data_IF_186316071529
#
_entry.id   IF_186316071529
#
_cell.length_a   1.000
_cell.length_b   1.000
_cell.length_c   1.000
_cell.angle_alpha   90.00
_cell.angle_beta   90.00
_cell.angle_gamma   90.00
#
_symmetry.space_group_name_H-M   'P 1'
#
loop_
_entity.id
_entity.type
_entity.pdbx_description
1 polymer ?
#
# COMPACT_ATOMS: atom_id res chain seq x y z
N UNK A 1 -23.84 -32.79 38.17
CA UNK A 1 -23.10 -31.22 37.76
C UNK A 1 -22.88 -32.02 36.54
N UNK A 2 -23.26 -30.70 35.54
CA UNK A 2 -22.41 -30.40 33.90
C UNK A 2 -21.17 -29.95 33.97
N UNK A 3 -20.09 -30.50 33.63
CA UNK A 3 -19.06 -30.46 33.48
C UNK A 3 -18.84 -28.59 33.47
N UNK A 4 -18.19 -28.34 34.15
CA UNK A 4 -18.40 -26.39 33.74
C UNK A 4 -17.31 -25.49 32.53
N UNK A 5 -16.36 -26.81 32.75
CA UNK A 5 -15.87 -27.21 31.16
C UNK A 5 -16.27 -27.56 30.10
N UNK A 6 -17.19 -28.67 29.73
CA UNK A 6 -18.27 -28.50 28.74
C UNK A 6 -19.14 -27.58 28.23
N UNK A 7 -19.47 -26.66 29.24
CA UNK A 7 -20.69 -25.75 28.56
C UNK A 7 -20.02 -24.53 28.17
N UNK A 8 -18.38 -24.47 28.46
CA UNK A 8 -17.80 -23.06 28.08
C UNK A 8 -17.28 -23.81 26.72
N UNK A 9 -17.47 -24.73 26.33
CA UNK A 9 -17.38 -25.76 24.94
C UNK A 9 -17.94 -25.45 24.38
N UNK A 10 -19.12 -25.79 24.67
CA UNK A 10 -20.38 -25.68 24.14
C UNK A 10 -20.99 -24.49 23.33
N UNK A 11 -20.25 -23.46 24.72
CA UNK A 11 -21.01 -21.93 23.89
C UNK A 11 -20.00 -21.05 22.76
N UNK A 12 -18.69 -21.62 23.22
CA UNK A 12 -17.28 -21.26 22.07
C UNK A 12 -17.90 -21.47 20.63
N UNK A 13 -17.73 -19.99 20.08
CA UNK A 13 -17.26 -19.81 18.18
C UNK A 13 -16.57 -20.82 18.20
N UNK A 14 -15.23 -20.89 18.34
CA UNK A 14 -14.46 -21.26 17.89
C UNK A 14 -13.23 -22.45 19.16
N UNK A 15 -13.00 -23.52 19.08
CA UNK A 15 -12.30 -24.26 20.39
C UNK A 15 -11.05 -24.89 19.22
N UNK A 16 -10.04 -24.63 20.12
CA UNK A 16 -8.45 -24.98 19.56
C UNK A 16 -8.37 -26.31 20.66
N UNK A 17 -7.83 -27.09 20.71
CA UNK A 17 -7.03 -28.12 21.75
C UNK A 17 -5.76 -28.47 21.25
N UNK A 18 -4.87 -27.91 22.58
CA UNK A 18 -3.36 -28.13 22.32
C UNK A 18 -2.88 -29.32 23.11
N UNK A 19 -2.15 -29.93 21.67
CA UNK A 19 -1.45 -31.16 21.93
C UNK A 19 -0.38 -30.67 21.56
N UNK A 20 0.81 -31.43 22.64
CA UNK A 20 2.13 -30.93 22.40
C UNK A 20 2.54 -29.49 22.06
N UNK A 21 3.58 -29.18 20.75
CA UNK A 21 4.25 -28.55 20.25
C UNK A 21 2.88 -27.44 19.51
N UNK A 22 1.64 -27.99 19.15
CA UNK A 22 0.67 -27.43 17.82
C UNK A 22 -0.98 -27.47 18.53
N UNK A 23 -1.24 -26.93 17.84
CA UNK A 23 -3.12 -26.29 18.15
C UNK A 23 -4.14 -27.55 17.25
N UNK A 24 -4.46 -28.06 17.59
CA UNK A 24 -6.00 -28.64 16.49
C UNK A 24 -6.59 -28.01 16.71
N UNK A 25 -7.79 -27.47 15.60
CA UNK A 25 -9.26 -26.91 15.45
C UNK A 25 -9.94 -28.06 15.94
N UNK A 26 -10.36 -28.10 17.05
CA UNK A 26 -12.16 -28.87 17.37
C UNK A 26 -13.10 -28.19 17.14
N UNK A 27 -13.36 -27.16 16.93
CA UNK A 27 -14.84 -26.67 16.48
C UNK A 27 -14.96 -25.48 15.90
N UNK A 28 -15.67 -25.15 14.94
CA UNK A 28 -15.79 -23.61 14.55
C UNK A 28 -16.99 -23.35 14.14
N UNK A 29 -17.69 -22.71 14.43
CA UNK A 29 -19.05 -22.04 13.96
C UNK A 29 -19.10 -21.70 12.83
N UNK A 30 -18.20 -20.59 12.27
CA UNK A 30 -18.00 -20.22 10.86
C UNK A 30 -17.69 -20.86 9.86
N UNK A 31 -17.02 -22.38 10.08
CA UNK A 31 -16.21 -23.23 9.08
C UNK A 31 -14.61 -22.64 8.37
N UNK A 32 -14.02 -21.60 9.16
CA UNK A 32 -12.66 -20.68 9.29
C UNK A 32 -11.35 -21.51 9.50
N UNK A 33 -11.97 -22.40 10.58
CA UNK A 33 -11.46 -23.33 10.70
C UNK A 33 -11.37 -25.02 10.67
N UNK A 34 -10.16 -25.59 9.81
CA UNK A 34 -10.52 -26.87 9.68
C UNK A 34 -10.41 -28.17 11.32
N UNK A 35 -11.35 -28.59 11.24
CA UNK A 35 -11.40 -29.80 12.15
C UNK A 35 -10.02 -30.87 12.23
N UNK A 36 -9.30 -30.59 13.38
CA UNK A 36 -8.22 -31.63 13.06
C UNK A 36 -7.29 -30.82 12.36
N UNK A 37 -6.92 -29.64 11.89
CA UNK A 37 -6.46 -28.89 11.02
C UNK A 37 -5.27 -28.33 12.07
N UNK A 38 -3.94 -28.57 12.18
CA UNK A 38 -2.74 -27.96 12.91
C UNK A 38 -2.46 -26.71 12.88
N UNK A 39 -2.58 -25.72 13.55
CA UNK A 39 -2.11 -24.62 13.52
C UNK A 39 -1.49 -23.84 14.75
N UNK A 40 -0.35 -23.45 14.06
CA UNK A 40 0.71 -22.41 15.18
C UNK A 40 0.21 -22.08 16.36
N UNK A 41 0.59 -21.42 17.61
CA UNK A 41 0.35 -21.25 18.53
C UNK A 41 0.18 -19.37 18.25
N UNK A 42 0.91 -18.93 17.69
CA UNK A 42 0.61 -17.30 17.00
C UNK A 42 -0.41 -17.63 16.23
N UNK A 43 -1.21 -18.24 14.97
CA UNK A 43 -1.78 -18.41 14.50
C UNK A 43 -3.33 -17.92 15.35
N UNK A 44 -3.73 -19.12 16.47
CA UNK A 44 -4.64 -19.25 17.47
C UNK A 44 -4.28 -18.26 18.24
N UNK A 45 -3.78 -17.37 18.75
CA UNK A 45 -3.90 -16.60 19.68
C UNK A 45 -3.91 -15.14 18.43
N UNK A 46 -3.95 -14.83 17.59
CA UNK A 46 -4.18 -13.79 16.62
C UNK A 46 -6.12 -13.75 16.22
N UNK A 47 -6.10 -14.91 16.10
CA UNK A 47 -7.25 -15.61 15.40
C UNK A 47 -8.76 -15.47 17.21
N UNK A 48 -7.92 -15.76 18.62
CA UNK A 48 -8.34 -15.37 19.84
C UNK A 48 -8.86 -13.67 19.78
N UNK A 49 -7.92 -13.12 19.06
CA UNK A 49 -7.76 -11.76 19.38
C UNK A 49 -8.60 -10.83 18.35
N UNK A 50 -8.62 -11.42 17.44
CA UNK A 50 -9.76 -11.03 15.71
C UNK A 50 -11.40 -11.63 16.20
N UNK A 51 -11.15 -12.73 17.10
CA UNK A 51 -12.75 -13.18 17.00
C UNK A 51 -13.33 -13.03 18.63
N UNK A 52 -14.39 -13.30 18.43
CA UNK A 52 -15.17 -13.37 19.87
C UNK A 52 -15.59 -14.94 20.10
N UNK A 53 -15.37 -15.53 21.26
CA UNK A 53 -15.47 -16.46 22.13
C UNK A 53 -15.03 -17.77 21.04
N UNK A 54 -13.31 -17.54 21.40
CA UNK A 54 -12.76 -18.32 21.12
C UNK A 54 -11.95 -19.06 22.49
N UNK A 55 -12.17 -20.44 22.27
CA UNK A 55 -11.61 -21.33 23.58
C UNK A 55 -10.16 -21.72 22.85
N UNK A 56 -9.33 -22.35 23.82
CA UNK A 56 -8.11 -22.80 24.17
C UNK A 56 -8.18 -24.15 25.09
N UNK A 57 -8.25 -25.52 24.61
CA UNK A 57 -8.00 -26.83 25.45
C UNK A 57 -6.70 -27.07 25.48
N UNK A 58 -5.86 -27.16 26.75
CA UNK A 58 -4.91 -27.64 26.68
C UNK A 58 -4.88 -29.11 27.79
N UNK A 59 -3.95 -30.14 26.87
CA UNK A 59 -4.12 -31.84 27.10
C UNK A 59 -3.85 -31.49 28.74
N UNK A 60 -3.07 -31.25 29.34
CA UNK A 60 -2.22 -31.51 30.53
C UNK A 60 -2.95 -31.23 31.37
N UNK A 61 -4.43 -30.22 31.51
CA UNK A 61 -4.91 -30.14 32.77
C UNK A 61 -6.55 -29.64 32.61
N UNK A 62 -7.26 -30.05 32.91
CA UNK A 62 -8.93 -29.41 32.90
C UNK A 62 -9.50 -27.79 32.72
N UNK A 63 -8.41 -27.05 32.90
CA UNK A 63 -8.59 -25.66 32.75
C UNK A 63 -8.71 -25.19 31.01
N UNK A 64 -9.80 -24.50 30.89
CA UNK A 64 -10.13 -23.91 30.21
C UNK A 64 -9.71 -22.14 30.13
N UNK A 65 -8.61 -21.82 29.17
CA UNK A 65 -7.68 -20.70 29.60
C UNK A 65 -7.66 -19.71 28.13
N UNK A 66 -8.02 -18.69 28.45
CA UNK A 66 -8.47 -17.67 27.33
C UNK A 66 -7.05 -16.87 27.10
N UNK A 67 -6.43 -16.83 26.30
CA UNK A 67 -5.15 -16.59 25.89
C UNK A 67 -4.65 -15.28 26.54
N UNK A 68 -4.23 -14.91 27.11
CA UNK A 68 -3.62 -13.37 28.09
C UNK A 68 -1.92 -13.51 27.41
N UNK A 69 -1.99 -12.32 26.42
CA UNK A 69 -0.63 -11.90 26.31
C UNK A 69 0.29 -11.63 27.23
N UNK A 70 1.30 -12.27 27.38
CA UNK A 70 2.42 -12.13 28.03
C UNK A 70 3.79 -11.69 27.71
N UNK A 71 4.18 -11.63 26.62
CA UNK A 71 5.87 -11.00 26.16
C UNK A 71 5.66 -9.60 25.49
N UNK A 72 6.75 -9.26 25.82
CA UNK A 72 6.78 -7.96 25.68
C UNK A 72 7.12 -7.71 23.51
N UNK A 73 7.57 -8.31 23.35
CA UNK A 73 7.34 -8.77 21.78
C UNK A 73 5.77 -9.06 20.98
N UNK A 74 5.01 -9.25 21.99
CA UNK A 74 3.36 -9.43 21.20
C UNK A 74 2.77 -8.01 21.69
N UNK A 75 3.02 -7.36 22.59
CA UNK A 75 2.74 -5.92 22.93
C UNK A 75 3.36 -4.82 21.86
N UNK A 76 4.42 -4.69 21.37
CA UNK A 76 4.99 -4.52 19.98
C UNK A 76 4.72 -4.45 18.94
N UNK A 77 3.82 -5.98 18.56
CA UNK A 77 3.57 -6.43 17.38
C UNK A 77 2.07 -5.52 16.85
N UNK A 78 2.73 -4.85 15.67
CA UNK A 78 2.02 -4.52 14.19
C UNK A 78 1.66 -5.52 13.41
N UNK A 79 0.04 -5.28 12.91
CA UNK A 79 -0.05 -6.43 12.34
C UNK A 79 0.69 -6.33 10.34
N UNK A 80 1.19 -6.59 9.75
CA UNK A 80 1.70 -6.34 8.72
C UNK A 80 1.15 -5.94 7.56
N UNK A 81 1.98 -4.55 7.32
CA UNK A 81 0.52 -3.82 6.58
C UNK A 81 0.58 -4.73 5.07
N UNK A 82 -0.82 -4.32 4.32
CA UNK A 82 -0.88 -4.96 2.92
C UNK A 82 -0.01 -4.49 2.20
N UNK A 83 1.09 -5.09 1.08
CA UNK A 83 1.33 -4.61 -0.06
C UNK A 83 1.20 -3.20 -1.06
N UNK A 84 -0.78 -2.95 -1.03
CA UNK A 84 -1.23 -2.14 -1.27
C UNK A 84 -1.20 -0.80 -0.20
N UNK A 85 -1.25 -1.55 1.21
CA UNK A 85 -1.72 -0.37 2.00
C UNK A 85 0.05 0.28 2.30
N UNK A 86 1.17 -0.59 2.16
CA UNK A 86 2.20 0.17 2.04
C UNK A 86 2.56 1.29 1.13
N UNK A 87 1.92 0.81 -0.11
CA UNK A 87 2.08 1.51 -1.64
C UNK A 87 1.52 3.10 -1.30
N UNK A 88 0.19 2.74 -0.77
CA UNK A 88 -0.52 3.64 -0.17
C UNK A 88 -0.42 4.91 0.37
N UNK A 89 0.32 4.30 1.76
CA UNK A 89 1.35 5.22 2.39
C UNK A 89 2.30 5.90 1.98
N UNK A 90 3.15 5.30 1.34
CA UNK A 90 4.72 5.66 0.26
C UNK A 90 4.17 6.99 -0.35
N UNK A 91 2.81 6.94 -1.41
CA UNK A 91 2.21 7.45 -2.24
C UNK A 91 1.73 9.34 -1.34
N UNK A 92 1.05 8.76 -0.11
CA UNK A 92 0.59 10.04 0.42
C UNK A 92 2.00 10.50 1.10
N UNK A 93 3.04 9.69 1.76
CA UNK A 93 4.61 10.53 1.99
C UNK A 93 4.91 11.35 0.99
N UNK A 94 4.99 10.99 -0.39
CA UNK A 94 5.55 11.10 -1.79
C UNK A 94 4.71 12.79 -1.98
N UNK A 95 3.44 12.69 -1.53
CA UNK A 95 2.41 14.10 -1.53
C UNK A 95 3.62 14.71 -0.72
N UNK A 96 2.91 14.40 0.46
CA UNK A 96 3.44 15.61 1.92
C UNK A 96 4.93 15.88 1.55
N UNK A 97 5.73 14.84 1.20
CA UNK A 97 7.05 15.53 0.69
C UNK A 97 7.64 16.43 -0.47
N UNK A 98 6.75 16.33 -1.10
CA UNK A 98 6.87 17.64 -2.64
C UNK A 98 5.94 18.79 -1.97
N UNK A 99 5.22 18.41 -0.92
CA UNK A 99 4.43 19.84 -1.02
C UNK A 99 4.94 20.92 0.40
N UNK A 100 6.08 20.01 1.17
CA UNK A 100 6.86 20.69 2.32
C UNK A 100 8.08 20.90 1.73
N UNK A 101 8.74 20.30 0.09
CA UNK A 101 9.80 20.60 -0.53
C UNK A 101 9.79 21.93 -1.51
N UNK A 102 8.54 21.84 -1.85
CA UNK A 102 7.86 22.99 -2.59
C UNK A 102 7.41 24.43 -1.58
N UNK A 103 6.68 24.29 -0.34
CA UNK A 103 6.14 24.97 0.22
C UNK A 103 7.51 26.09 1.41
N UNK A 104 8.88 25.88 1.22
CA UNK A 104 10.08 26.41 1.77
C UNK A 104 9.80 28.16 1.80
N UNK A 105 8.54 28.13 2.13
CA UNK A 105 8.15 29.73 2.75
C UNK A 105 8.36 30.76 1.70
N UNK A 106 9.00 30.62 0.05
CA UNK A 106 8.88 31.86 -0.89
C UNK A 106 9.33 31.03 -1.92
N UNK A 107 9.25 29.53 -1.96
CA UNK A 107 9.90 29.00 -3.14
C UNK A 107 11.01 28.07 -2.79
N UNK A 108 11.88 27.58 -3.84
CA UNK A 108 12.25 26.48 -3.02
C UNK A 108 13.71 27.60 -3.29
N UNK A 109 14.81 27.79 -2.28
CA UNK A 109 15.80 28.29 -1.87
C UNK A 109 17.44 27.05 -2.77
N UNK A 110 17.15 27.34 -3.83
CA UNK A 110 18.73 27.17 -3.95
C UNK A 110 19.81 27.63 -4.33
N UNK A 111 20.61 26.86 -2.71
CA UNK A 111 21.90 26.95 -3.24
C UNK A 111 23.03 27.72 -4.47
N UNK A 112 23.41 28.98 -5.16
CA UNK A 112 24.21 29.52 -6.11
C UNK A 112 25.69 29.15 -5.76
N UNK A 113 26.66 29.16 -6.96
CA UNK A 113 28.11 29.07 -6.86
C UNK A 113 28.68 30.51 -5.88
N UNK A 114 27.50 31.44 -5.50
CA UNK A 114 27.96 32.14 -4.36
C UNK A 114 26.70 32.63 -3.29
N UNK A 115 27.40 32.80 -2.23
CA UNK A 115 26.64 32.85 -0.71
C UNK A 115 24.83 33.44 -0.98
N UNK A 116 24.41 33.24 -2.59
CA UNK A 116 22.86 33.84 -2.94
C UNK A 116 21.95 32.90 -2.61
N UNK A 117 21.14 32.69 -2.04
CA UNK A 117 19.79 31.63 -2.11
C UNK A 117 19.34 32.23 -3.19
N UNK A 118 19.06 31.67 -4.44
CA UNK A 118 17.68 31.90 -5.37
C UNK A 118 16.64 31.57 -4.92
N UNK A 119 15.68 32.23 -5.07
CA UNK A 119 14.06 31.66 -4.83
C UNK A 119 14.00 30.76 -6.60
N UNK A 120 13.25 29.85 -6.51
CA UNK A 120 13.05 28.85 -7.47
C UNK A 120 11.70 28.37 -7.77
N UNK A 121 11.05 28.24 -8.72
CA UNK A 121 9.79 27.82 -8.95
C UNK A 121 10.12 26.70 -9.74
N UNK A 122 8.95 25.37 -9.08
CA UNK A 122 9.42 24.28 -9.37
C UNK A 122 8.09 23.78 -11.08
N UNK A 123 8.72 23.59 -12.25
CA UNK A 123 8.41 23.09 -13.14
C UNK A 123 7.93 21.49 -13.65
N UNK A 124 7.04 20.83 -14.08
CA UNK A 124 6.97 19.12 -14.01
C UNK A 124 6.73 18.81 -15.36
N UNK A 125 7.52 18.28 -15.80
CA UNK A 125 7.21 18.00 -16.97
C UNK A 125 7.25 15.96 -17.09
N UNK A 126 5.97 15.84 -16.88
CA UNK A 126 5.39 14.37 -16.80
C UNK A 126 5.21 13.73 -18.00
N UNK A 127 6.12 12.32 -18.76
CA UNK A 127 6.07 11.94 -19.60
C UNK A 127 5.52 10.62 -19.33
N UNK A 128 4.09 10.17 -19.58
CA UNK A 128 3.69 8.75 -19.34
C UNK A 128 3.58 7.52 -20.24
N UNK A 129 3.92 8.33 -21.10
CA UNK A 129 4.65 7.26 -22.14
C UNK A 129 6.15 6.21 -21.98
N UNK A 130 6.97 7.33 -21.23
CA UNK A 130 7.82 7.23 -21.20
C UNK A 130 8.54 7.04 -19.28
N UNK A 131 7.30 6.42 -18.51
CA UNK A 131 7.34 6.31 -17.72
C UNK A 131 8.48 7.34 -16.54
N UNK A 132 8.62 9.01 -17.23
CA UNK A 132 9.66 10.00 -16.71
C UNK A 132 9.18 11.30 -16.13
N UNK A 133 8.89 11.51 -15.43
CA UNK A 133 9.22 13.00 -14.57
C UNK A 133 10.21 13.13 -14.79
N UNK A 134 10.33 14.98 -14.88
CA UNK A 134 11.11 15.92 -15.01
C UNK A 134 10.82 16.98 -14.20
N UNK A 135 11.64 17.06 -13.26
CA UNK A 135 11.52 18.63 -12.06
C UNK A 135 12.79 19.67 -12.67
N UNK A 136 12.23 20.88 -12.99
CA UNK A 136 13.03 22.10 -13.03
C UNK A 136 12.70 23.18 -12.58
N UNK A 137 14.16 23.51 -11.22
CA UNK A 137 13.92 24.76 -10.81
C UNK A 137 14.08 25.80 -11.48
N UNK A 138 13.34 26.83 -12.13
CA UNK A 138 13.36 27.65 -12.53
C UNK A 138 13.45 28.90 -11.81
N UNK A 139 14.37 30.01 -12.23
CA UNK A 139 14.31 30.94 -11.26
C UNK A 139 13.25 32.17 -11.17
N UNK A 140 12.79 32.33 -9.91
CA UNK A 140 11.60 33.14 -10.43
C UNK A 140 11.67 34.60 -11.15
N UNK A 141 13.18 35.12 -10.87
CA UNK A 141 13.13 36.47 -11.44
C UNK A 141 14.03 36.46 -12.87
N UNK A 142 14.43 34.90 -13.11
CA UNK A 142 14.75 35.29 -14.53
C UNK A 142 14.35 33.98 -15.29
N UNK A 143 13.48 33.27 -15.07
CA UNK A 143 12.78 32.04 -16.08
C UNK A 143 13.63 30.77 -16.42
N UNK A 144 14.97 31.14 -15.61
CA UNK A 144 16.18 30.29 -16.04
C UNK A 144 15.96 29.21 -15.26
N UNK A 145 16.71 27.75 -15.87
CA UNK A 145 16.88 26.71 -15.65
C UNK A 145 17.87 26.45 -14.36
N UNK A 146 17.68 26.48 -13.24
CA UNK A 146 19.04 26.08 -12.24
C UNK A 146 19.30 24.73 -12.56
N UNK A 147 18.15 24.26 -12.21
CA UNK A 147 18.99 22.58 -11.78
C UNK A 147 17.61 21.84 -12.76
N UNK A 148 18.04 20.40 -13.02
CA UNK A 148 16.99 19.84 -13.43
C UNK A 148 17.15 17.93 -12.65
N UNK A 149 15.77 17.71 -12.39
CA UNK A 149 16.10 16.01 -11.90
C UNK A 149 15.35 15.71 -12.53
N UNK A 150 15.39 14.16 -13.05
CA UNK A 150 14.64 12.93 -13.59
C UNK A 150 14.49 12.17 -12.92
N UNK A 151 13.35 11.17 -12.79
CA UNK A 151 12.65 10.67 -12.49
C UNK A 151 12.32 9.43 -13.41
N UNK A 152 12.78 7.99 -13.90
CA UNK A 152 12.16 7.38 -14.64
C UNK A 152 12.01 5.95 -13.97
N UNK A 153 10.91 5.46 -13.95
CA UNK A 153 10.13 4.07 -13.68
C UNK A 153 10.88 2.97 -14.32
N UNK A 154 10.67 1.78 -13.76
CA UNK A 154 11.38 0.85 -14.55
C UNK A 154 10.64 0.34 -15.47
N UNK A 155 10.83 -0.69 -16.32
CA UNK A 155 10.01 -1.05 -17.09
C UNK A 155 8.82 -2.25 -16.95
N UNK A 156 9.02 -3.13 -16.15
CA UNK A 156 8.84 -3.96 -15.10
C UNK A 156 7.76 -3.31 -13.89
N UNK A 157 8.14 -2.04 -13.44
CA UNK A 157 7.68 -1.30 -12.32
C UNK A 157 6.26 -0.14 -13.04
N UNK A 158 5.46 -0.38 -11.78
CA UNK A 158 3.84 0.62 -11.95
C UNK A 158 4.65 2.16 -11.73
N UNK A 159 3.99 3.10 -13.17
CA UNK A 159 4.66 4.34 -13.17
C UNK A 159 3.44 4.97 -11.92
N UNK A 160 3.83 6.07 -11.32
CA UNK A 160 3.00 6.99 -10.45
C UNK A 160 3.50 8.22 -10.41
N UNK A 161 2.69 9.08 -10.74
CA UNK A 161 3.27 10.85 -10.73
C UNK A 161 3.93 11.30 -9.54
N UNK A 162 3.28 10.93 -8.90
CA UNK A 162 3.58 11.76 -7.41
C UNK A 162 4.98 11.17 -6.82
N UNK A 163 5.36 10.02 -6.52
CA UNK A 163 6.95 9.04 -6.56
C UNK A 163 8.05 9.52 -7.69
N UNK A 164 7.23 10.00 -8.83
CA UNK A 164 7.95 10.39 -9.98
C UNK A 164 8.51 12.19 -9.17
N UNK A 165 7.29 12.43 -8.79
CA UNK A 165 7.91 13.59 -8.82
C UNK A 165 8.47 13.97 -7.27
N UNK A 166 8.57 13.20 -6.69
CA UNK A 166 9.45 13.67 -5.48
C UNK A 166 11.16 13.30 -5.37
N UNK A 167 11.15 11.96 -6.24
CA UNK A 167 12.18 11.90 -6.74
C UNK A 167 12.85 12.50 -7.23
N UNK A 168 12.13 13.34 -8.48
CA UNK A 168 12.32 14.22 -9.67
C UNK A 168 13.11 15.26 -8.66
N UNK A 169 12.09 16.34 -7.59
CA UNK A 169 12.61 17.12 -7.05
C UNK A 169 13.82 16.80 -6.09
N UNK A 170 13.61 15.94 -5.17
CA UNK A 170 14.99 15.40 -4.69
C UNK A 170 16.32 15.74 -5.33
N UNK A 171 16.08 15.04 -6.37
CA UNK A 171 17.49 14.90 -7.47
C UNK A 171 17.95 16.40 -7.76
N UNK A 172 16.96 17.11 -7.88
CA UNK A 172 16.89 18.63 -8.39
C UNK A 172 16.99 19.37 -7.72
N UNK A 173 17.31 18.99 -6.09
CA UNK A 173 17.61 19.85 -4.90
C UNK A 173 19.41 19.30 -4.58
N UNK A 174 19.52 18.35 -5.38
CA UNK A 174 20.89 17.66 -4.98
C UNK A 174 20.85 16.90 -3.42
N UNK A 175 19.34 16.65 -2.90
CA UNK A 175 19.01 15.83 -1.96
C UNK A 175 19.37 14.31 -1.73
N UNK A 176 19.65 13.67 -0.64
CA UNK A 176 19.51 11.91 -0.99
C UNK A 176 17.93 11.60 -1.13
N UNK A 177 18.02 10.83 -2.05
CA UNK A 177 16.68 10.13 -2.81
C UNK A 177 16.10 8.71 -1.39
N UNK A 178 15.36 8.86 -0.71
CA UNK A 178 14.89 7.75 0.18
C UNK A 178 14.48 6.79 -0.50
N UNK A 179 15.54 5.28 0.39
CA UNK A 179 14.96 3.71 -0.61
C UNK A 179 13.32 3.04 -0.32
N UNK A 180 13.06 4.04 0.37
CA UNK A 180 11.51 4.40 0.47
C UNK A 180 10.56 3.66 -0.81
N UNK A 181 10.99 5.24 -1.83
CA UNK A 181 10.85 5.36 -2.64
C UNK A 181 11.03 4.73 -3.96
N UNK A 182 12.40 4.45 -3.53
CA UNK A 182 13.09 3.52 -4.96
C UNK A 182 12.54 2.67 -4.68
N UNK A 183 12.19 1.59 -3.70
CA UNK A 183 11.27 0.35 -4.07
C UNK A 183 9.87 -0.05 -3.09
N UNK A 184 9.28 0.83 -3.63
CA UNK A 184 7.68 0.60 -3.67
C UNK A 184 6.95 -0.69 -4.23
N UNK A 185 6.27 -1.42 -3.07
CA UNK A 185 5.30 -2.59 -3.98
C UNK A 185 4.87 -2.41 -5.10
N UNK A 186 4.25 -3.33 -5.79
CA UNK A 186 3.63 -3.23 -7.01
C UNK A 186 2.28 -3.25 -6.23
N UNK A 187 1.49 -2.08 -7.01
CA UNK A 187 -0.16 -2.42 -6.78
C UNK A 187 -1.03 -3.66 -7.12
N UNK A 188 -1.51 -4.15 -5.99
CA UNK A 188 -2.26 -5.65 -6.11
C UNK A 188 -3.82 -5.21 -6.20
N UNK A 189 -4.75 -3.72 -5.59
CA UNK A 189 -5.10 -3.86 -6.38
C UNK A 189 -6.09 -2.58 -7.27
N UNK A 190 -7.20 -3.05 -8.33
CA UNK A 190 -7.29 -2.26 -9.47
C UNK A 190 -8.25 -1.42 -9.07
N UNK A 191 -8.38 0.10 -9.00
CA UNK A 191 -9.17 1.19 -8.77
C UNK A 191 -9.31 2.02 -9.83
N UNK A 192 -10.36 2.67 -9.57
CA UNK A 192 -11.22 3.89 -10.57
C UNK A 192 -9.95 5.18 -11.10
N UNK A 193 -9.73 5.35 -12.30
CA UNK A 193 -8.53 5.65 -12.50
C UNK A 193 -6.89 5.74 -12.96
N UNK A 194 -7.38 4.14 -12.64
CA UNK A 194 -6.10 3.19 -12.96
C UNK A 194 -5.71 3.14 -14.25
N UNK A 195 -4.34 3.07 -15.06
CA UNK A 195 -4.31 3.13 -16.27
C UNK A 195 -3.46 1.02 -16.46
N UNK A 196 -4.33 0.26 -17.02
CA UNK A 196 -4.15 -1.04 -17.41
C UNK A 196 -3.82 -0.89 -18.61
N UNK A 197 -2.95 -2.34 -18.46
CA UNK A 197 -2.45 -2.88 -20.21
C UNK A 197 -2.73 -4.53 -20.16
N UNK A 198 -3.06 -5.27 -21.04
CA UNK A 198 -2.90 -6.66 -21.71
C UNK A 198 -1.17 -6.90 -21.26
N UNK A 199 -0.78 -8.30 -21.32
CA UNK A 199 0.07 -8.92 -21.36
C UNK A 199 1.25 -8.79 -22.35
N UNK A 200 0.40 -7.92 -23.56
CA UNK A 200 1.06 -7.88 -24.86
C UNK A 200 2.01 -6.34 -24.96
N UNK A 201 0.94 -5.90 -23.83
CA UNK A 201 1.80 -4.48 -23.45
C UNK A 201 1.07 -3.11 -24.39
N UNK A 202 -0.17 -3.81 -25.18
CA UNK A 202 -0.31 -2.50 -26.62
C UNK A 202 -1.62 -2.39 -26.38
N UNK A 203 -2.26 -3.17 -25.48
CA UNK A 203 -3.41 -2.12 -25.31
C UNK A 203 -4.12 -2.07 -24.09
N UNK A 204 -4.02 -0.63 -24.08
CA UNK A 204 -4.64 0.01 -22.51
C UNK A 204 -5.53 0.51 -22.38
N UNK A 205 -5.93 0.52 -21.38
CA UNK A 205 -7.38 0.99 -21.03
C UNK A 205 -6.97 1.63 -19.73
N UNK A 206 -8.57 2.81 -19.45
CA UNK A 206 -8.16 3.23 -18.35
C UNK A 206 -9.33 2.81 -17.57
N UNK A 207 -9.49 3.00 -16.26
CA UNK A 207 -10.69 2.19 -15.13
C UNK A 207 -11.60 3.32 -14.90
N UNK A 208 -12.90 3.23 -15.49
CA UNK A 208 -13.75 3.96 -14.55
C UNK A 208 -15.43 3.21 -13.82
N UNK A 209 -15.84 4.36 -13.61
CA UNK A 209 -16.68 3.56 -12.66
C UNK A 209 -17.78 2.85 -13.72
N UNK A 210 -18.51 2.27 -12.80
CA UNK A 210 -19.18 0.71 -13.67
C UNK A 210 -20.94 1.75 -14.13
N UNK A 211 -21.11 3.43 -13.88
CA UNK A 211 -21.83 4.06 -14.04
C UNK A 211 -21.54 5.07 -14.81
N UNK A 212 -19.88 5.11 -15.52
CA UNK A 212 -19.81 6.47 -16.14
C UNK A 212 -19.97 5.99 -17.25
N UNK A 213 -19.79 7.49 -17.92
CA UNK A 213 -19.96 7.05 -19.91
C UNK A 213 -18.43 7.66 -20.08
N UNK A 214 -17.80 6.15 -21.10
CA UNK A 214 -16.28 5.94 -21.64
C UNK A 214 -15.83 7.30 -21.94
N UNK A 215 -14.89 7.93 -21.65
CA UNK A 215 -14.13 9.16 -22.21
C UNK A 215 -13.99 9.26 -24.11
N UNK A 216 -14.89 10.29 -24.49
CA UNK A 216 -14.88 10.62 -26.15
C UNK A 216 -12.70 10.65 -26.35
N UNK A 217 -12.50 10.37 -25.38
CA UNK A 217 -10.61 10.99 -26.18
C UNK A 217 -9.67 10.02 -26.71
N UNK A 218 -10.41 9.03 -27.19
CA UNK A 218 -10.04 7.62 -27.90
C UNK A 218 -9.37 6.78 -27.23
N UNK A 219 -9.34 7.00 -25.74
CA UNK A 219 -8.84 5.89 -24.68
C UNK A 219 -9.71 4.71 -24.66
N UNK A 220 -9.35 3.92 -25.19
CA UNK A 220 -10.01 2.64 -24.34
C UNK A 220 -10.40 2.34 -22.89
N UNK A 221 -11.23 2.21 -22.46
CA UNK A 221 -11.91 1.99 -20.97
C UNK A 221 -12.57 1.37 -20.98
N UNK A 222 -12.17 0.84 -19.45
CA UNK A 222 -13.17 -0.33 -18.81
C UNK A 222 -13.42 -0.41 -17.45
N UNK A 223 -14.96 -0.64 -17.31
CA UNK A 223 -15.75 -0.61 -15.80
C UNK A 223 -15.13 -1.55 -14.69
N UNK A 224 -14.73 -0.80 -13.78
CA UNK A 224 -14.42 -1.60 -12.70
C UNK A 224 -14.84 -3.01 -12.38
N UNK A 225 -15.89 -3.22 -12.96
CA UNK A 225 -16.84 -4.65 -12.67
C UNK A 225 -16.27 -5.43 -13.56
N UNK A 226 -15.63 -5.08 -14.71
CA UNK A 226 -15.21 -6.01 -15.87
C UNK A 226 -13.62 -6.16 -15.99
N UNK A 227 -12.84 -5.26 -15.01
CA UNK A 227 -11.54 -5.44 -14.30
C UNK A 227 -10.85 -7.11 -13.83
N UNK A 228 -11.53 -7.82 -13.86
CA UNK A 228 -11.40 -9.51 -12.98
C UNK A 228 -11.49 -9.83 -14.27
N UNK A 229 -11.95 -9.93 -15.19
CA UNK A 229 -12.37 -10.96 -16.40
C UNK A 229 -11.21 -10.92 -17.07
N UNK A 230 -9.95 -10.50 -17.22
CA UNK A 230 -9.53 -10.27 -18.27
C UNK A 230 -7.01 -10.04 -17.71
N UNK A 231 -7.37 -10.08 -16.28
CA UNK A 231 -6.07 -10.63 -15.86
C UNK A 231 -5.02 -9.45 -16.38
N UNK A 232 -5.62 -8.04 -15.96
CA UNK A 232 -4.74 -6.92 -16.54
C UNK A 232 -3.87 -6.71 -15.45
N UNK A 233 -2.93 -5.94 -15.99
CA UNK A 233 -1.94 -5.58 -14.82
C UNK A 233 -1.86 -3.97 -14.91
N UNK A 234 -1.75 -3.41 -14.20
CA UNK A 234 -1.50 -1.99 -13.65
C UNK A 234 -0.03 -1.60 -14.21
N UNK A 235 -0.55 -0.46 -14.91
CA UNK A 235 0.60 0.12 -15.41
C UNK A 235 1.19 1.93 -15.40
N UNK A 236 -0.05 2.51 -14.55
CA UNK A 236 -0.21 3.58 -14.31
C UNK A 236 -1.36 3.83 -13.03
N UNK A 237 -0.78 3.88 -11.74
CA UNK A 237 -1.87 4.07 -10.61
C UNK A 237 -1.49 5.65 -10.02
N UNK A 238 -1.71 6.63 -10.64
CA UNK A 238 -1.49 7.86 -10.63
C UNK A 238 -2.44 8.38 -10.15
N UNK A 239 -3.99 7.90 -10.66
CA UNK A 239 -4.93 8.49 -10.76
C UNK A 239 -5.40 9.99 -10.86
N UNK A 240 -4.22 10.49 -11.42
CA UNK A 240 -4.09 11.84 -12.04
C UNK A 240 -5.43 12.59 -13.13
N UNK A 241 -6.87 12.83 -12.85
CA UNK A 241 -7.64 13.17 -13.25
C UNK A 241 -8.84 12.61 -12.92
N UNK A 242 -9.17 11.80 -12.03
CA UNK A 242 -10.73 11.38 -11.49
C UNK A 242 -10.75 12.00 -10.26
N UNK A 243 -11.47 13.23 -10.15
CA UNK A 243 -11.88 14.35 -9.10
C UNK A 243 -10.86 15.35 -8.93
N UNK A 244 -11.25 16.46 -9.82
CA UNK A 244 -11.55 17.96 -9.11
C UNK A 244 -13.18 17.92 -9.19
#
# INVERSE_FOLDING_TARGET
MKNVNQTVINNANTVFEKKEDKYLGYKSRFGDVVIGGAYSYRFVVHYAKTNQDVVVISSDVNTVTTPVCTTLEERLWKPKKSAQARRDEIVEQAKADVEELSNYGDGVRYETVSPNYASCDIDYVVNREKRTVVALLKGIRTGSVYAKGIAKAAPYDCFNVHIGKVIALRRALGLAVPDEYLNVPQPTEVRVGDFISDDSGVHKALVIEDDSWPPFSGCAAIYLKDDRKYGYKIIDDSREGVGE
#
